data_IF_921906476706
#
_entry.id   IF_921906476706
#
_cell.length_a   1.000
_cell.length_b   1.000
_cell.length_c   1.000
_cell.angle_alpha   90.00
_cell.angle_beta   90.00
_cell.angle_gamma   90.00
#
_symmetry.space_group_name_H-M   'P 1'
#
loop_
_entity.id
_entity.type
_entity.pdbx_description
1 polymer ?
#
# COMPACT_ATOMS: atom_id res chain seq x y z
N UNK A 1 -48.69 58.24 23.90
CA UNK A 1 -49.47 58.56 23.12
C UNK A 1 -49.69 57.98 21.64
N UNK A 2 -50.42 56.89 20.91
CA UNK A 2 -51.58 56.46 21.57
C UNK A 2 -51.43 54.90 21.31
N UNK A 3 -52.25 53.91 22.07
CA UNK A 3 -53.48 53.51 22.02
C UNK A 3 -54.71 53.23 20.64
N UNK A 4 -55.17 52.13 20.58
CA UNK A 4 -56.06 51.86 19.53
C UNK A 4 -55.86 51.14 18.36
N UNK A 5 -56.64 50.13 17.62
CA UNK A 5 -57.76 49.59 17.80
C UNK A 5 -57.76 48.19 17.26
N UNK A 6 -58.93 47.20 17.75
CA UNK A 6 -58.99 45.67 17.39
C UNK A 6 -60.49 45.95 15.95
N UNK A 7 -60.34 45.14 15.65
CA UNK A 7 -61.79 44.66 14.88
C UNK A 7 -61.20 43.19 13.90
N UNK A 8 -62.08 41.25 14.66
CA UNK A 8 -63.31 41.53 13.92
C UNK A 8 -63.78 40.58 13.13
N UNK A 9 -64.11 39.59 12.96
CA UNK A 9 -64.88 38.20 11.77
C UNK A 9 -64.64 37.46 12.51
N UNK A 10 -65.43 36.36 13.26
CA UNK A 10 -66.48 36.13 12.84
C UNK A 10 -67.10 34.73 11.68
N UNK A 11 -67.64 33.83 11.70
CA UNK A 11 -68.19 32.94 12.31
C UNK A 11 -69.00 32.15 11.67
N UNK A 12 -68.71 30.35 12.24
CA UNK A 12 -69.90 29.49 11.78
C UNK A 12 -68.84 28.38 11.07
N UNK A 13 -68.93 26.98 11.90
CA UNK A 13 -70.14 26.10 12.63
C UNK A 13 -71.47 25.74 12.18
N UNK A 14 -71.33 24.53 11.43
CA UNK A 14 -71.77 23.19 11.35
C UNK A 14 -71.38 22.90 11.78
N UNK A 15 -71.33 21.28 12.81
CA UNK A 15 -72.12 20.83 13.45
C UNK A 15 -72.94 19.16 13.38
N UNK A 16 -72.82 18.33 13.54
CA UNK A 16 -73.83 17.56 13.83
C UNK A 16 -73.76 16.40 12.59
N UNK A 17 -74.02 15.21 12.20
CA UNK A 17 -74.03 14.20 12.95
C UNK A 17 -73.63 13.16 12.93
N UNK A 18 -73.85 11.63 14.04
CA UNK A 18 -73.30 10.43 13.92
C UNK A 18 -74.52 9.35 13.83
N UNK A 19 -73.76 8.37 13.44
CA UNK A 19 -74.84 7.10 13.87
C UNK A 19 -74.21 5.78 13.50
N UNK A 20 -74.51 4.88 13.51
CA UNK A 20 -73.98 3.59 14.12
C UNK A 20 -74.25 2.31 13.27
N UNK A 21 -73.25 1.53 13.45
CA UNK A 21 -72.83 -0.06 12.46
C UNK A 21 -73.76 -0.67 11.89
N UNK A 22 -73.73 -1.16 11.04
CA UNK A 22 -74.11 -2.52 10.82
C UNK A 22 -73.21 -3.46 10.32
N UNK A 23 -73.47 -4.60 11.30
CA UNK A 23 -72.39 -6.24 10.68
C UNK A 23 -72.76 -6.92 9.71
N UNK A 24 -71.62 -7.25 8.99
CA UNK A 24 -71.60 -8.57 8.30
C UNK A 24 -70.66 -9.89 9.22
N UNK A 25 -71.34 -10.83 9.41
CA UNK A 25 -70.48 -12.12 9.97
C UNK A 25 -70.22 -12.47 8.55
N UNK A 26 -68.50 -12.99 8.23
CA UNK A 26 -68.32 -13.96 7.79
C UNK A 26 -66.72 -14.61 8.46
N UNK A 27 -66.96 -16.24 7.83
CA UNK A 27 -66.75 -17.28 8.64
C UNK A 27 -65.24 -17.77 8.96
N UNK A 28 -65.00 -18.53 9.61
CA UNK A 28 -63.60 -19.06 10.06
C UNK A 28 -63.11 -19.51 8.68
N UNK A 29 -61.97 -19.33 8.29
CA UNK A 29 -61.00 -20.17 7.88
C UNK A 29 -59.55 -20.46 8.43
N UNK A 30 -59.55 -21.42 9.43
CA UNK A 30 -57.91 -21.65 10.41
C UNK A 30 -56.68 -21.66 9.44
N UNK A 31 -56.31 -20.87 8.96
CA UNK A 31 -54.92 -21.14 8.42
C UNK A 31 -53.70 -20.50 8.91
N UNK A 32 -53.03 -22.15 9.78
CA UNK A 32 -52.05 -21.61 10.86
C UNK A 32 -50.90 -21.50 10.06
N UNK A 33 -50.46 -20.49 9.91
CA UNK A 33 -49.55 -19.53 9.65
C UNK A 33 -48.71 -19.65 10.76
N UNK A 34 -47.71 -20.67 10.68
CA UNK A 34 -47.10 -20.61 12.06
C UNK A 34 -45.53 -20.13 11.45
N UNK A 35 -45.65 -18.71 11.50
CA UNK A 35 -44.47 -17.43 11.44
C UNK A 35 -43.62 -18.13 12.99
N UNK A 36 -42.77 -19.05 12.52
CA UNK A 36 -41.64 -19.05 13.45
C UNK A 36 -40.79 -17.80 12.73
N UNK A 37 -40.97 -16.76 13.72
CA UNK A 37 -40.23 -15.42 14.15
C UNK A 37 -38.79 -16.56 14.88
N UNK A 38 -38.46 -16.93 13.85
CA UNK A 38 -36.41 -17.07 14.06
C UNK A 38 -36.17 -15.59 14.99
N UNK A 39 -35.96 -15.20 15.79
CA UNK A 39 -35.25 -14.54 16.49
C UNK A 39 -33.84 -14.78 16.47
N UNK A 40 -33.27 -14.51 15.30
CA UNK A 40 -32.24 -14.79 14.82
C UNK A 40 -31.20 -14.06 15.89
N UNK A 41 -30.81 -14.48 16.44
CA UNK A 41 -29.81 -13.79 17.78
C UNK A 41 -28.81 -12.60 17.16
N UNK A 42 -29.71 -11.73 17.36
CA UNK A 42 -28.75 -10.43 17.11
C UNK A 42 -27.31 -11.06 16.88
N UNK A 43 -26.18 -10.99 16.36
CA UNK A 43 -24.91 -11.34 16.18
C UNK A 43 -24.02 -10.43 17.54
N UNK A 44 -24.26 -10.70 18.67
CA UNK A 44 -23.63 -9.71 20.13
C UNK A 44 -22.04 -9.49 19.34
N UNK A 45 -21.55 -8.18 19.13
CA UNK A 45 -20.20 -7.62 18.51
C UNK A 45 -19.40 -8.50 19.52
N UNK A 46 -18.63 -9.45 19.46
CA UNK A 46 -17.85 -10.64 20.69
C UNK A 46 -17.05 -9.47 21.25
N UNK A 47 -17.22 -9.76 22.43
CA UNK A 47 -16.51 -8.60 23.26
C UNK A 47 -15.25 -9.16 23.22
N UNK A 48 -14.52 -8.34 22.51
CA UNK A 48 -13.23 -8.37 22.52
C UNK A 48 -12.54 -9.18 24.06
N UNK A 49 -12.12 -10.22 24.07
CA UNK A 49 -11.44 -10.99 25.40
C UNK A 49 -9.83 -10.70 25.23
N UNK A 50 -9.09 -9.71 25.73
CA UNK A 50 -7.48 -9.63 25.85
C UNK A 50 -6.90 -10.67 26.53
N UNK A 51 -6.23 -11.79 25.96
CA UNK A 51 -5.63 -13.04 26.44
C UNK A 51 -4.39 -12.17 27.29
N UNK A 52 -4.48 -13.48 28.24
CA UNK A 52 -3.35 -13.24 29.15
C UNK A 52 -1.87 -13.32 28.70
N UNK A 53 -1.00 -12.48 28.60
CA UNK A 53 0.14 -12.49 28.38
C UNK A 53 0.82 -12.04 29.07
N UNK A 54 2.24 -11.45 28.48
CA UNK A 54 3.16 -10.91 29.07
C UNK A 54 3.14 -9.67 29.40
N UNK A 55 2.57 -9.05 28.70
CA UNK A 55 2.87 -7.47 28.54
C UNK A 55 1.14 -7.57 29.57
N UNK A 56 1.68 -5.98 29.97
CA UNK A 56 0.87 -5.62 30.69
C UNK A 56 -0.28 -4.37 30.02
N UNK A 57 0.15 -3.90 29.36
CA UNK A 57 -1.34 -3.06 28.73
C UNK A 57 -1.40 -3.64 27.03
N UNK A 58 -2.33 -4.25 27.16
CA UNK A 58 -2.97 -4.50 25.49
C UNK A 58 -3.95 -4.25 25.25
N UNK A 59 -4.37 -4.06 23.78
CA UNK A 59 -5.62 -3.48 23.49
C UNK A 59 -6.24 -4.22 22.54
N UNK A 60 -7.59 -4.91 21.73
CA UNK A 60 -8.08 -5.34 21.11
C UNK A 60 -7.70 -4.49 20.22
N UNK A 61 -7.98 -5.30 18.91
CA UNK A 61 -7.43 -4.43 17.06
C UNK A 61 -8.75 -4.86 16.64
N UNK A 62 -9.11 -4.03 15.48
CA UNK A 62 -10.02 -4.79 14.44
C UNK A 62 -9.82 -5.70 13.46
N UNK A 63 -8.54 -5.94 13.26
CA UNK A 63 -8.00 -7.12 12.80
C UNK A 63 -7.95 -8.72 14.12
N UNK A 64 -9.08 -9.44 13.86
CA UNK A 64 -9.74 -10.77 14.72
C UNK A 64 -8.61 -11.47 14.99
N UNK A 65 -7.78 -11.54 16.46
CA UNK A 65 -6.74 -12.63 16.24
C UNK A 65 -5.25 -12.12 16.79
N UNK A 66 -5.42 -10.52 16.50
CA UNK A 66 -4.18 -9.44 16.99
C UNK A 66 -4.45 -8.67 17.80
N UNK A 67 -3.53 -8.64 18.97
CA UNK A 67 -3.93 -7.73 19.83
C UNK A 67 -2.72 -6.44 19.58
N UNK A 68 -2.67 -5.68 20.02
CA UNK A 68 -1.61 -4.43 20.39
C UNK A 68 -0.84 -4.44 21.78
N UNK A 69 0.23 -4.80 22.24
CA UNK A 69 0.86 -4.75 23.21
C UNK A 69 1.63 -3.29 23.35
N UNK A 70 1.56 -2.09 24.26
CA UNK A 70 2.24 -0.98 24.47
C UNK A 70 2.87 -0.39 25.53
N UNK A 71 3.76 0.30 26.21
CA UNK A 71 3.97 0.55 27.03
C UNK A 71 3.24 1.55 27.64
N UNK A 72 3.49 1.88 28.78
CA UNK A 72 2.27 2.62 29.84
C UNK A 72 1.94 4.11 29.29
N UNK A 73 3.28 4.91 28.35
CA UNK A 73 3.22 6.03 27.72
C UNK A 73 2.32 6.10 25.81
N UNK A 74 1.67 4.51 25.89
CA UNK A 74 1.13 4.01 24.36
C UNK A 74 2.03 3.50 23.08
N UNK A 75 3.47 3.73 23.43
CA UNK A 75 4.41 3.39 22.44
C UNK A 75 4.56 2.11 22.31
N UNK A 76 4.60 1.54 20.99
CA UNK A 76 4.32 0.18 20.44
C UNK A 76 5.50 -0.87 20.63
N UNK A 77 5.20 -1.89 21.39
CA UNK A 77 6.20 -3.20 21.48
C UNK A 77 5.87 -4.16 21.22
N UNK A 78 4.59 -4.95 20.74
CA UNK A 78 4.58 -5.85 20.13
C UNK A 78 3.01 -6.59 19.53
N UNK A 79 2.78 -6.97 18.52
CA UNK A 79 1.60 -7.45 18.01
C UNK A 79 1.40 -8.99 18.45
N UNK A 80 0.72 -9.64 18.91
CA UNK A 80 0.44 -10.11 19.94
C UNK A 80 -0.89 -11.28 19.23
N UNK A 81 -0.71 -12.90 19.54
CA UNK A 81 -1.94 -13.36 19.44
C UNK A 81 -3.19 -13.73 20.31
N UNK A 82 -3.95 -14.32 19.77
CA UNK A 82 -5.31 -14.82 21.26
C UNK A 82 -4.44 -15.47 21.68
N UNK A 83 -3.40 -16.66 22.04
CA UNK A 83 -2.39 -17.15 22.78
C UNK A 83 -1.80 -16.21 23.90
N UNK A 84 -1.92 -15.02 23.32
CA UNK A 84 -0.29 -13.78 24.35
C UNK A 84 0.44 -14.25 23.57
N UNK A 85 0.97 -14.71 22.58
CA UNK A 85 1.96 -14.95 22.31
C UNK A 85 2.92 -13.78 21.42
N UNK A 86 4.10 -13.24 21.56
CA UNK A 86 4.22 -11.97 20.29
C UNK A 86 5.07 -12.96 19.30
N UNK A 87 4.18 -11.68 18.19
CA UNK A 87 4.47 -12.38 16.70
C UNK A 87 5.56 -11.41 15.99
N UNK A 88 5.57 -10.01 16.66
CA UNK A 88 6.05 -8.76 15.64
C UNK A 88 6.55 -8.38 16.76
N UNK A 89 8.22 -7.81 16.94
CA UNK A 89 8.39 -6.78 17.53
C UNK A 89 8.59 -5.47 16.99
N UNK A 90 7.75 -4.82 17.55
CA UNK A 90 7.88 -3.46 17.44
C UNK A 90 7.91 -2.24 17.90
N UNK A 91 9.00 -2.52 19.04
CA UNK A 91 9.97 -1.67 19.81
C UNK A 91 10.88 -0.63 19.00
N UNK A 92 10.90 -0.74 17.83
CA UNK A 92 11.76 0.08 16.80
C UNK A 92 10.98 1.28 16.28
N UNK A 93 9.60 1.02 16.37
CA UNK A 93 8.58 2.13 15.21
C UNK A 93 7.85 2.80 16.72
N UNK A 94 7.82 4.26 15.81
CA UNK A 94 7.02 5.59 17.19
C UNK A 94 5.55 5.15 16.73
N UNK A 95 4.93 4.63 15.76
CA UNK A 95 3.67 4.16 15.89
C UNK A 95 3.14 3.19 14.44
N UNK A 96 2.25 2.46 14.99
CA UNK A 96 1.63 1.17 13.99
C UNK A 96 0.21 1.20 14.64
N UNK A 97 -0.59 1.04 13.11
CA UNK A 97 -1.92 0.73 12.96
C UNK A 97 -2.42 -0.15 13.01
N UNK A 98 -2.43 -1.19 13.79
CA UNK A 98 -3.19 -2.32 13.78
C UNK A 98 -4.84 -2.70 13.59
N UNK A 99 -5.26 -1.53 13.55
CA UNK A 99 -6.51 -1.47 12.93
C UNK A 99 -6.62 -1.72 11.28
N UNK A 100 -5.38 -1.02 10.83
CA UNK A 100 -5.58 -1.28 9.47
C UNK A 100 -4.52 -2.34 8.61
N UNK A 101 -4.29 -3.66 9.74
CA UNK A 101 -3.51 -4.66 8.97
C UNK A 101 -4.80 -4.85 7.82
N UNK A 102 -4.21 -5.75 6.56
CA UNK A 102 -4.88 -5.90 5.82
C UNK A 102 -3.89 -6.44 4.77
N UNK A 103 -4.47 -7.56 3.39
CA UNK A 103 -3.47 -8.06 3.20
C UNK A 103 -2.08 -8.74 3.48
N UNK A 104 -2.15 -9.25 5.33
CA UNK A 104 -1.08 -9.47 5.57
C UNK A 104 -0.11 -8.34 6.44
N UNK A 105 -0.21 -7.17 5.30
CA UNK A 105 0.64 -6.31 6.02
C UNK A 105 -0.11 -5.11 6.99
N UNK A 106 1.09 -4.54 8.06
CA UNK A 106 0.59 -3.69 9.40
C UNK A 106 1.47 -2.74 8.77
N UNK A 107 1.03 -1.70 8.69
CA UNK A 107 1.65 -0.08 8.72
C UNK A 107 2.28 0.41 10.44
N UNK A 108 3.62 1.25 9.93
CA UNK A 108 4.41 1.33 10.83
C UNK A 108 4.68 2.40 10.54
N UNK A 109 5.24 3.03 11.75
CA UNK A 109 6.15 4.81 11.87
C UNK A 109 7.11 4.56 11.86
N UNK A 110 8.91 5.23 11.55
CA UNK A 110 9.90 5.56 12.28
C UNK A 110 10.34 7.13 11.45
N UNK A 111 10.69 7.61 12.05
CA UNK A 111 11.32 8.75 11.86
C UNK A 111 10.52 10.02 11.38
N UNK A 112 9.60 9.79 11.21
CA UNK A 112 7.84 10.24 10.41
C UNK A 112 7.81 9.72 9.31
N UNK A 113 8.43 8.85 8.68
CA UNK A 113 7.95 7.96 7.19
C UNK A 113 7.43 6.71 7.82
N UNK A 114 6.61 6.55 6.47
CA UNK A 114 5.71 5.47 6.53
C UNK A 114 6.39 4.24 6.38
N UNK A 115 6.08 2.66 6.51
CA UNK A 115 6.49 1.74 6.24
C UNK A 115 5.39 0.50 6.54
N UNK A 116 5.40 -0.51 6.14
CA UNK A 116 4.44 -1.44 5.99
C UNK A 116 5.42 -2.94 6.72
N UNK A 117 5.18 -3.73 7.73
CA UNK A 117 5.78 -5.32 8.49
C UNK A 117 4.81 -6.19 7.65
N UNK A 118 5.44 -7.85 7.32
CA UNK A 118 4.26 -8.44 7.23
C UNK A 118 4.17 -9.14 8.92
N UNK A 119 3.63 -10.19 9.13
CA UNK A 119 3.22 -10.60 10.57
C UNK A 119 4.31 -11.49 11.00
N UNK A 120 5.60 -11.81 10.34
CA UNK A 120 6.66 -12.41 10.92
C UNK A 120 7.39 -10.87 11.28
N UNK A 121 6.96 -9.98 11.18
CA UNK A 121 7.82 -8.42 11.52
C UNK A 121 8.81 -8.02 10.60
N UNK A 122 8.83 -8.49 9.67
CA UNK A 122 9.62 -8.35 8.72
C UNK A 122 9.44 -6.81 7.89
N UNK A 123 10.43 -5.52 7.39
CA UNK A 123 9.78 -4.70 6.57
C UNK A 123 9.22 -5.11 5.19
N UNK A 124 8.37 -5.18 4.43
CA UNK A 124 8.05 -5.40 3.05
C UNK A 124 7.82 -4.16 2.49
N UNK A 125 7.51 -3.14 2.70
CA UNK A 125 7.50 -2.18 2.26
C UNK A 125 8.67 -1.14 3.28
N UNK A 126 9.47 -0.93 2.89
CA UNK A 126 10.91 0.00 4.16
C UNK A 126 9.81 1.34 4.35
N UNK A 127 10.51 2.20 5.29
CA UNK A 127 9.93 3.22 5.97
C UNK A 127 10.61 4.34 5.07
N UNK A 128 9.87 4.67 4.18
CA UNK A 128 10.40 5.84 3.02
C UNK A 128 9.14 7.12 3.25
N UNK A 129 7.76 6.52 2.82
CA UNK A 129 6.82 7.37 2.97
C UNK A 129 6.67 8.35 3.85
N UNK A 130 6.11 9.71 3.26
CA UNK A 130 5.63 10.55 3.66
C UNK A 130 4.53 10.01 4.75
N UNK A 131 4.12 10.63 5.82
CA UNK A 131 2.96 10.36 6.79
C UNK A 131 2.01 11.23 6.24
N UNK A 132 0.83 10.53 5.90
CA UNK A 132 -0.69 10.86 5.71
C UNK A 132 -0.75 12.40 6.40
N UNK A 133 -1.33 13.54 5.76
CA UNK A 133 -2.58 14.22 6.84
C UNK A 133 -4.03 14.48 6.45
N UNK A 134 -4.77 14.57 7.17
CA UNK A 134 -6.12 14.28 7.56
C UNK A 134 -6.77 13.17 8.11
N UNK A 135 -7.97 13.01 7.81
CA UNK A 135 -9.47 12.07 8.68
C UNK A 135 -9.41 10.88 8.58
N UNK A 136 -8.39 10.27 7.11
CA UNK A 136 -8.10 8.81 7.35
C UNK A 136 -6.86 7.83 7.94
N UNK A 137 -5.95 9.09 8.73
CA UNK A 137 -4.89 8.51 9.96
C UNK A 137 -3.38 8.92 8.71
N UNK A 138 -2.12 8.73 9.40
CA UNK A 138 -0.86 8.61 9.01
C UNK A 138 -0.79 7.42 7.98
N UNK A 139 -0.94 6.65 7.51
CA UNK A 139 -0.96 5.52 6.67
C UNK A 139 -2.04 4.73 6.06
N UNK A 140 -2.20 4.37 4.86
CA UNK A 140 -3.39 3.43 4.69
C UNK A 140 -3.74 1.95 4.69
N UNK A 141 -4.41 1.17 4.68
CA UNK A 141 -4.63 -0.06 4.30
C UNK A 141 -4.28 -0.47 3.15
N UNK A 142 -3.94 -1.75 3.11
CA UNK A 142 -3.92 -2.33 1.58
C UNK A 142 -5.38 -2.06 1.35
N UNK A 143 -5.98 -1.61 0.03
CA UNK A 143 -7.11 -1.90 -0.77
C UNK A 143 -7.16 -2.61 -1.99
N UNK A 144 -7.22 -3.73 -1.89
CA UNK A 144 -7.60 -4.90 -2.80
C UNK A 144 -6.19 -4.85 -3.80
N UNK A 145 -4.95 -5.07 -2.93
CA UNK A 145 -3.48 -5.02 -3.97
C UNK A 145 -2.81 -3.61 -3.89
N UNK A 146 -3.66 -2.62 -3.50
CA UNK A 146 -3.15 -1.42 -3.68
C UNK A 146 -2.66 -0.13 -2.76
N UNK A 147 -1.75 0.11 -2.20
CA UNK A 147 -1.83 1.13 -1.28
C UNK A 147 -1.55 2.63 -1.69
N UNK A 148 -2.32 3.17 -1.10
CA UNK A 148 -1.82 4.87 -1.73
C UNK A 148 -1.22 5.60 -0.69
N UNK A 149 -0.01 6.11 -1.16
CA UNK A 149 1.24 6.57 -0.44
C UNK A 149 1.30 7.79 -1.06
N UNK A 150 2.01 8.72 -0.18
CA UNK A 150 2.87 9.73 -0.55
C UNK A 150 4.45 9.98 -0.57
N UNK A 151 5.12 10.76 -1.16
CA UNK A 151 6.69 10.71 -1.34
C UNK A 151 6.68 12.29 -1.65
N UNK A 152 7.71 12.96 -1.07
CA UNK A 152 7.57 14.43 -1.50
C UNK A 152 6.58 15.11 -1.77
N UNK A 153 5.90 15.10 -1.12
CA UNK A 153 5.02 15.94 -0.77
C UNK A 153 3.19 15.47 -1.97
N UNK A 154 3.73 14.48 -2.50
CA UNK A 154 2.79 14.34 -3.44
C UNK A 154 2.28 12.79 -3.69
N UNK A 155 1.10 12.16 -3.74
CA UNK A 155 0.50 11.42 -3.72
C UNK A 155 0.26 10.14 -4.84
N UNK A 156 0.84 9.27 -4.92
CA UNK A 156 0.95 8.16 -6.08
C UNK A 156 0.23 6.23 -5.37
N UNK A 157 0.51 5.65 -5.88
CA UNK A 157 -0.17 4.02 -5.84
C UNK A 157 0.95 3.08 -5.77
N UNK A 158 1.45 2.29 -5.25
CA UNK A 158 1.74 1.19 -5.12
C UNK A 158 1.18 -0.47 -5.05
N UNK A 159 1.62 -1.31 -5.24
CA UNK A 159 1.19 -2.66 -4.84
C UNK A 159 1.79 -2.89 -3.59
N UNK A 160 1.37 -4.34 -3.50
CA UNK A 160 2.18 -5.22 -1.90
C UNK A 160 3.65 -5.09 -2.01
N UNK A 161 3.96 -5.20 -3.56
CA UNK A 161 5.79 -5.63 -3.50
C UNK A 161 6.27 -4.26 -3.73
N UNK A 162 5.92 -3.09 -3.32
CA UNK A 162 6.03 -1.83 -3.64
C UNK A 162 6.49 -1.37 -5.27
N UNK A 163 5.84 -1.81 -5.85
CA UNK A 163 5.88 -1.15 -6.99
C UNK A 163 5.14 -0.04 -7.46
N UNK A 164 5.63 0.79 -8.00
CA UNK A 164 4.77 1.86 -7.90
C UNK A 164 3.72 1.84 -9.45
N UNK A 165 2.34 2.29 -8.71
CA UNK A 165 1.58 1.48 -10.25
C UNK A 165 1.04 3.08 -10.42
N UNK A 166 0.68 3.81 -9.65
CA UNK A 166 0.52 5.55 -10.16
C UNK A 166 1.57 6.61 -9.65
N UNK A 167 2.52 6.61 -10.55
CA UNK A 167 3.39 7.87 -10.26
C UNK A 167 3.27 9.06 -9.02
N UNK A 168 4.27 9.75 -8.21
CA UNK A 168 3.97 10.83 -7.75
C UNK A 168 4.05 11.94 -8.33
N UNK A 169 3.05 13.23 -8.69
CA UNK A 169 3.17 13.86 -9.26
C UNK A 169 2.27 15.08 -8.21
N UNK A 170 2.87 16.15 -8.44
CA UNK A 170 2.44 17.38 -8.02
C UNK A 170 1.02 18.14 -8.45
N UNK A 171 0.45 17.33 -9.40
CA UNK A 171 -0.76 17.73 -10.64
C UNK A 171 -1.85 16.26 -9.32
N UNK A 172 -1.52 15.75 -8.31
CA UNK A 172 -2.29 14.54 -7.84
C UNK A 172 -2.41 15.64 -6.43
N UNK A 173 -3.58 15.95 -5.98
CA UNK A 173 -3.65 16.31 -4.87
C UNK A 173 -4.30 15.29 -3.73
N UNK A 174 -5.01 14.36 -4.35
CA UNK A 174 -5.51 13.54 -3.29
C UNK A 174 -5.93 11.79 -4.22
N UNK A 175 -6.25 10.35 -3.48
CA UNK A 175 -6.85 9.25 -3.99
C UNK A 175 -6.58 8.75 -3.00
N UNK A 176 -8.23 8.00 -3.28
CA UNK A 176 -9.32 7.32 -1.80
C UNK A 176 -8.59 5.94 -2.61
N UNK A 177 -8.78 5.04 -0.92
CA UNK A 177 -8.09 3.85 -1.23
C UNK A 177 -9.25 3.07 -1.98
N UNK A 178 -8.94 2.24 -2.99
CA UNK A 178 -9.47 1.13 -3.64
C UNK A 178 -11.09 0.46 -3.45
N UNK A 179 -12.01 0.21 -3.89
CA UNK A 179 -13.33 -0.25 -3.68
C UNK A 179 -13.54 -0.71 -5.42
N UNK A 180 -14.41 -1.35 -5.72
CA UNK A 180 -14.69 -2.58 -6.94
C UNK A 180 -13.61 -2.24 -7.89
N UNK A 181 -12.74 -2.45 -7.78
CA UNK A 181 -11.83 -2.25 -8.83
C UNK A 181 -11.20 -1.37 -9.02
N UNK A 182 -11.76 -0.09 -8.27
CA UNK A 182 -11.57 1.28 -8.75
C UNK A 182 -10.61 1.84 -7.43
N UNK A 183 -10.55 3.47 -7.73
CA UNK A 183 -10.02 4.48 -6.64
C UNK A 183 -10.61 5.71 -7.47
N UNK A 184 -11.11 7.11 -6.73
CA UNK A 184 -11.54 8.16 -6.86
C UNK A 184 -9.83 8.68 -7.10
N UNK A 185 -9.49 9.80 -8.03
CA UNK A 185 -8.80 10.55 -7.88
C UNK A 185 -8.77 11.43 -8.19
N UNK A 186 -8.00 12.91 -7.52
CA UNK A 186 -8.40 14.32 -7.65
C UNK A 186 -6.88 14.86 -7.95
N UNK A 187 -6.81 14.92 -9.97
CA UNK A 187 -5.41 15.46 -10.26
C UNK A 187 -6.15 17.14 -10.81
N UNK A 188 -5.33 17.76 -10.55
CA UNK A 188 -5.50 19.26 -11.15
C UNK A 188 -6.97 20.13 -11.00
N UNK A 189 -7.40 19.95 -9.83
CA UNK A 189 -8.83 19.60 -9.10
C UNK A 189 -9.99 19.24 -10.12
N UNK A 190 -9.57 18.62 -10.94
CA UNK A 190 -10.94 17.62 -11.55
C UNK A 190 -10.60 15.95 -10.85
N UNK A 191 -11.91 15.39 -10.79
CA UNK A 191 -11.92 14.17 -10.37
C UNK A 191 -11.96 13.28 -11.40
N UNK A 192 -11.35 11.89 -11.38
CA UNK A 192 -11.54 10.97 -12.12
C UNK A 192 -11.25 9.96 -11.18
N UNK A 193 -11.49 8.13 -12.13
CA UNK A 193 -11.34 7.36 -11.75
C UNK A 193 -10.42 6.56 -11.84
N UNK A 194 -9.38 5.67 -11.32
CA UNK A 194 -8.40 5.01 -11.62
C UNK A 194 -8.79 3.56 -11.52
N UNK A 195 -8.00 2.42 -12.07
CA UNK A 195 -8.41 1.62 -12.37
C UNK A 195 -7.09 0.51 -11.36
N UNK A 196 -6.92 -0.66 -11.28
CA UNK A 196 -6.11 -1.10 -10.31
C UNK A 196 -4.29 -1.04 -11.41
N UNK A 197 -4.39 -0.97 -12.45
CA UNK A 197 -3.61 -0.57 -12.83
C UNK A 197 -3.05 0.84 -13.29
N UNK A 198 -3.88 1.76 -12.95
CA UNK A 198 -3.31 3.01 -12.40
C UNK A 198 -4.36 3.94 -13.97
N UNK A 199 -4.67 2.92 -14.93
CA UNK A 199 -5.25 3.78 -16.20
C UNK A 199 -6.35 4.44 -15.44
N UNK A 200 -6.44 5.77 -16.37
CA UNK A 200 -7.65 6.86 -15.77
C UNK A 200 -9.04 6.19 -16.51
N UNK A 201 -10.47 6.54 -15.48
CA UNK A 201 -11.36 5.97 -15.99
C UNK A 201 -11.89 7.29 -15.75
N UNK A 202 -13.51 7.47 -16.81
CA UNK A 202 -14.85 7.95 -16.81
C UNK A 202 -15.53 7.69 -15.66
N UNK A 203 -16.61 8.27 -14.73
CA UNK A 203 -16.99 8.16 -13.30
C UNK A 203 -18.22 6.45 -13.98
N UNK A 204 -17.84 5.38 -13.27
CA UNK A 204 -18.23 4.57 -13.28
C UNK A 204 -19.55 4.27 -12.93
N UNK A 205 -20.15 5.71 -12.22
CA UNK A 205 -21.67 5.90 -12.06
C UNK A 205 -22.51 6.76 -12.55
N UNK A 206 -21.96 7.67 -14.08
CA UNK A 206 -22.78 8.40 -14.81
C UNK A 206 -23.59 7.35 -15.79
N UNK A 207 -24.57 7.32 -15.60
CA UNK A 207 -25.37 7.02 -16.30
C UNK A 207 -25.65 8.49 -17.12
N UNK A 208 -25.16 8.02 -18.48
CA UNK A 208 -25.40 9.01 -19.82
C UNK A 208 -26.22 9.41 -20.13
N UNK A 209 -26.11 11.12 -19.84
CA UNK A 209 -27.31 12.06 -20.39
C UNK A 209 -27.13 13.48 -20.54
N UNK A 210 -27.07 13.97 -21.60
CA UNK A 210 -26.73 15.52 -21.64
C UNK A 210 -25.75 16.17 -22.31
N UNK A 211 -25.48 15.70 -24.01
CA UNK A 211 -25.11 16.89 -24.97
C UNK A 211 -23.84 17.32 -24.03
N UNK A 212 -22.95 17.77 -25.78
CA UNK A 212 -21.96 18.17 -26.33
C UNK A 212 -21.82 19.78 -26.25
N UNK A 213 -20.77 20.97 -26.08
CA UNK A 213 -20.64 20.93 -27.72
C UNK A 213 -18.99 20.70 -27.68
N UNK A 214 -18.70 19.95 -29.14
CA UNK A 214 -18.41 19.82 -30.43
C UNK A 214 -16.30 21.03 -30.20
N UNK A 215 -16.01 20.37 -30.76
CA UNK A 215 -14.41 20.57 -31.15
C UNK A 215 -14.55 19.53 -32.71
N UNK A 216 -14.55 19.81 -33.97
CA UNK A 216 -13.95 19.13 -35.40
C UNK A 216 -12.07 18.10 -34.98
N UNK A 217 -12.35 17.26 -35.33
CA UNK A 217 -10.85 17.27 -36.45
C UNK A 217 -10.74 16.32 -36.97
N UNK A 218 -11.01 16.27 -38.17
CA UNK A 218 -11.16 15.02 -39.35
C UNK A 218 -10.93 13.65 -39.09
N UNK A 219 -12.04 12.67 -39.94
CA UNK A 219 -11.17 11.37 -40.31
C UNK A 219 -10.70 11.33 -41.66
N UNK A 220 -9.66 10.99 -41.60
CA UNK A 220 -9.18 10.15 -42.90
C UNK A 220 -9.06 8.96 -42.42
N UNK A 221 -9.46 7.73 -43.24
CA UNK A 221 -9.86 6.38 -43.32
C UNK A 221 -9.63 5.57 -44.04
N UNK A 222 -8.61 4.87 -43.94
CA UNK A 222 -7.47 3.71 -45.00
C UNK A 222 -7.87 2.76 -44.25
N UNK A 223 -9.56 2.06 -44.45
CA UNK A 223 -9.32 0.33 -43.91
C UNK A 223 -8.27 -0.16 -45.21
N UNK A 224 -7.53 -1.46 -44.55
CA UNK A 224 -7.63 -3.17 -44.80
C UNK A 224 -7.42 -3.48 -44.15
N UNK A 225 -8.16 -4.96 -44.43
CA UNK A 225 -8.59 -5.98 -43.54
C UNK A 225 -7.57 -6.95 -43.25
N UNK A 226 -7.65 -7.45 -41.90
CA UNK A 226 -7.22 -8.85 -41.21
C UNK A 226 -6.04 -9.39 -41.30
N UNK A 227 -5.36 -9.03 -40.08
CA UNK A 227 -4.28 -10.70 -39.58
C UNK A 227 -4.84 -10.67 -38.60
N UNK A 228 -5.75 -11.95 -38.10
CA UNK A 228 -5.75 -12.24 -36.50
C UNK A 228 -4.62 -13.19 -36.43
N UNK A 229 -3.69 -12.96 -35.48
CA UNK A 229 -2.55 -13.79 -35.31
C UNK A 229 -2.39 -13.86 -33.46
N UNK A 230 -1.80 -14.93 -32.72
CA UNK A 230 -1.92 -14.98 -31.42
C UNK A 230 -1.65 -13.80 -30.39
N UNK A 231 -2.20 -13.66 -29.88
CA UNK A 231 -1.55 -12.86 -28.36
C UNK A 231 -1.08 -14.07 -27.84
N UNK A 232 0.83 -13.95 -27.95
CA UNK A 232 2.14 -15.15 -27.34
C UNK A 232 1.10 -15.52 -25.47
N UNK A 233 0.90 -16.35 -25.06
CA UNK A 233 0.63 -16.64 -23.79
C UNK A 233 2.21 -16.52 -23.11
N UNK A 234 2.06 -16.10 -22.00
CA UNK A 234 3.28 -15.15 -21.13
C UNK A 234 4.35 -16.88 -21.04
N UNK A 235 5.39 -16.58 -21.80
CA UNK A 235 6.33 -17.25 -21.65
C UNK A 235 7.14 -17.28 -20.42
N UNK A 236 7.16 -18.13 -19.43
CA UNK A 236 7.66 -18.43 -18.24
C UNK A 236 9.59 -18.85 -18.90
N UNK A 237 10.28 -17.74 -19.10
CA UNK A 237 11.41 -17.17 -19.79
C UNK A 237 12.10 -16.68 -18.43
N UNK A 238 13.61 -17.25 -17.85
CA UNK A 238 14.17 -15.99 -17.05
C UNK A 238 14.59 -14.86 -17.50
N UNK A 239 14.03 -13.85 -17.33
CA UNK A 239 14.38 -11.98 -17.97
C UNK A 239 15.95 -12.44 -17.09
N UNK A 240 16.97 -12.09 -17.89
CA UNK A 240 17.98 -11.83 -17.49
C UNK A 240 18.22 -10.14 -17.58
N UNK A 241 17.71 -9.78 -16.04
CA UNK A 241 17.85 -8.02 -15.91
C UNK A 241 19.56 -7.50 -15.99
N UNK A 242 19.43 -6.26 -16.62
CA UNK A 242 20.01 -5.73 -17.04
C UNK A 242 20.45 -4.14 -16.42
N UNK A 243 21.55 -3.79 -15.25
CA UNK A 243 21.19 -2.72 -15.01
C UNK A 243 21.50 -1.89 -15.80
N UNK A 244 20.83 -0.36 -15.56
CA UNK A 244 20.94 0.83 -16.65
C UNK A 244 20.82 1.81 -15.72
N UNK A 245 21.29 2.89 -16.74
CA UNK A 245 21.21 4.24 -15.75
C UNK A 245 20.33 5.52 -16.67
N UNK A 246 19.94 5.88 -16.06
CA UNK A 246 18.94 6.92 -16.36
C UNK A 246 18.75 8.00 -15.71
N UNK A 247 19.04 8.79 -16.00
CA UNK A 247 18.92 10.69 -15.23
C UNK A 247 19.97 10.55 -13.96
N UNK A 248 21.22 10.13 -13.86
CA UNK A 248 21.82 9.84 -13.26
C UNK A 248 21.68 8.94 -11.45
N UNK A 249 20.93 8.18 -12.15
CA UNK A 249 20.51 7.11 -11.48
C UNK A 249 20.26 5.57 -11.80
N UNK A 250 20.72 4.44 -10.79
CA UNK A 250 20.91 3.38 -11.85
C UNK A 250 19.24 2.37 -11.39
N UNK A 251 18.81 1.04 -11.91
CA UNK A 251 17.58 0.70 -12.17
C UNK A 251 18.68 -0.57 -13.04
N UNK A 252 17.01 -1.20 -12.88
CA UNK A 252 16.97 -2.72 -14.25
C UNK A 252 16.53 -2.63 -15.00
N UNK A 253 16.67 -2.84 -16.06
CA UNK A 253 15.85 -3.36 -17.33
C UNK A 253 15.65 -4.55 -17.84
N UNK A 254 14.38 -5.29 -18.25
CA UNK A 254 14.72 -6.70 -19.13
C UNK A 254 15.21 -6.50 -20.70
N UNK A 255 15.37 -7.70 -21.23
CA UNK A 255 15.42 -8.12 -22.26
C UNK A 255 14.77 -7.23 -23.32
N UNK A 256 13.61 -6.69 -23.22
CA UNK A 256 13.09 -5.56 -24.17
C UNK A 256 12.95 -3.96 -23.94
N UNK A 257 13.87 -3.98 -23.21
CA UNK A 257 14.43 -2.50 -21.94
C UNK A 257 12.98 -2.49 -21.44
N UNK A 258 12.51 -2.79 -20.57
CA UNK A 258 11.25 -2.12 -19.96
C UNK A 258 11.93 -2.26 -18.45
N UNK A 259 11.56 -1.13 -17.68
CA UNK A 259 11.96 -1.22 -16.22
C UNK A 259 11.65 -1.97 -15.55
N UNK A 260 11.89 -3.02 -15.23
CA UNK A 260 11.72 -3.84 -14.08
C UNK A 260 11.99 -3.14 -12.57
N UNK A 261 13.41 -2.97 -12.09
CA UNK A 261 14.00 -2.45 -11.11
C UNK A 261 13.90 -0.65 -11.03
N UNK A 262 13.37 0.50 -10.56
CA UNK A 262 13.55 1.64 -10.28
C UNK A 262 14.56 2.20 -10.41
N UNK A 263 14.89 3.32 -11.55
CA UNK A 263 16.33 4.22 -11.52
C UNK A 263 16.15 4.98 -9.48
N UNK A 264 16.80 4.21 -8.64
CA UNK A 264 16.47 5.07 -7.53
C UNK A 264 18.00 4.67 -6.63
N UNK A 265 19.00 3.73 -7.58
CA UNK A 265 20.22 3.31 -6.57
C UNK A 265 21.05 4.82 -7.13
N UNK A 266 22.49 4.99 -6.59
CA UNK A 266 23.47 5.90 -7.08
C UNK A 266 24.06 5.19 -7.75
N UNK A 267 24.63 3.47 -7.56
CA UNK A 267 25.93 2.45 -8.61
C UNK A 267 24.64 1.14 -8.51
N UNK A 268 24.72 0.52 -9.32
CA UNK A 268 24.08 -0.49 -9.05
C UNK A 268 25.13 -1.74 -10.11
N UNK A 269 25.14 -2.92 -10.15
CA UNK A 269 26.30 -4.27 -10.24
C UNK A 269 25.08 -5.26 -11.04
N UNK A 270 25.78 -5.88 -11.95
CA UNK A 270 24.81 -6.77 -12.99
C UNK A 270 24.65 -7.93 -11.96
N UNK A 271 23.45 -8.46 -12.34
CA UNK A 271 23.19 -9.61 -10.95
C UNK A 271 23.73 -11.04 -11.63
N UNK A 272 24.37 -11.78 -10.27
CA UNK A 272 25.06 -12.59 -10.21
C UNK A 272 24.34 -13.48 -8.97
N UNK A 273 24.27 -14.92 -9.74
CA UNK A 273 23.56 -15.89 -8.66
C UNK A 273 22.06 -15.71 -8.04
N UNK A 274 21.74 -14.88 -8.51
CA UNK A 274 20.18 -14.37 -8.36
C UNK A 274 20.23 -13.18 -7.71
N UNK A 275 21.20 -12.37 -7.26
CA UNK A 275 21.64 -11.17 -6.26
C UNK A 275 22.12 -10.00 -7.13
N UNK A 276 21.81 -8.21 -7.14
CA UNK A 276 22.96 -7.70 -7.49
C UNK A 276 22.92 -6.95 -6.44
N UNK A 277 24.26 -6.31 -6.24
CA UNK A 277 25.15 -5.12 -5.16
C UNK A 277 24.43 -3.81 -5.79
N UNK A 278 23.58 -2.59 -4.80
CA UNK A 278 23.32 -1.70 -5.01
C UNK A 278 23.66 -0.76 -3.95
N UNK A 279 23.47 0.51 -4.68
CA UNK A 279 24.21 1.80 -3.32
C UNK A 279 23.02 2.62 -3.57
N UNK A 280 22.83 2.84 -2.37
CA UNK A 280 22.33 4.48 -1.88
C UNK A 280 22.60 5.10 -0.32
N UNK A 281 22.43 6.48 -1.00
CA UNK A 281 23.35 7.35 -0.15
C UNK A 281 24.72 7.08 0.60
N UNK A 282 25.52 6.47 -0.39
CA UNK A 282 26.97 5.96 0.46
C UNK A 282 27.01 4.77 0.43
N UNK A 283 25.90 4.01 0.83
CA UNK A 283 25.77 2.43 1.66
C UNK A 283 25.39 1.58 0.38
N UNK A 284 26.32 0.39 0.08
CA UNK A 284 25.93 -0.69 -0.44
C UNK A 284 25.03 -1.51 0.23
N UNK A 285 24.05 -2.51 -0.02
CA UNK A 285 23.30 -3.61 0.28
C UNK A 285 22.93 -4.48 -1.07
N UNK A 286 22.08 -5.66 -0.99
CA UNK A 286 21.85 -6.29 -2.20
C UNK A 286 20.76 -6.58 -2.47
N UNK A 287 19.89 -6.42 -3.77
CA UNK A 287 18.49 -6.94 -4.06
C UNK A 287 18.64 -8.30 -5.09
N UNK A 288 17.19 -8.94 -4.93
CA UNK A 288 17.10 -9.93 -6.14
C UNK A 288 16.55 -9.55 -7.02
N UNK A 289 15.65 -10.41 -8.04
CA UNK A 289 15.36 -9.92 -9.04
C UNK A 289 13.88 -9.40 -8.73
N UNK A 290 13.05 -9.52 -7.82
CA UNK A 290 11.95 -8.64 -7.60
C UNK A 290 12.39 -7.42 -7.14
N UNK A 291 13.41 -7.19 -7.20
CA UNK A 291 13.99 -5.59 -6.59
C UNK A 291 13.70 -5.78 -5.08
N UNK A 292 13.81 -6.66 -4.40
CA UNK A 292 13.61 -6.84 -3.10
C UNK A 292 15.25 -6.98 -2.42
N UNK A 293 15.43 -5.88 -0.97
CA UNK A 293 16.51 -6.00 -0.49
C UNK A 293 16.64 -7.51 0.23
N UNK A 294 17.54 -7.93 -0.01
CA UNK A 294 18.30 -9.26 0.70
C UNK A 294 19.08 -8.77 1.70
N UNK A 295 19.48 -8.44 1.71
CA UNK A 295 21.43 -7.82 2.80
C UNK A 295 21.30 -6.13 2.78
N UNK A 296 20.95 -5.83 3.55
CA UNK A 296 20.53 -4.52 4.17
C UNK A 296 21.73 -3.02 3.30
N UNK A 297 21.26 -2.47 3.25
CA UNK A 297 22.17 -0.94 2.87
C UNK A 297 23.28 -1.33 3.99
N UNK A 298 24.19 -0.96 4.50
CA UNK A 298 25.17 -1.48 5.25
C UNK A 298 27.01 -1.49 5.58
N UNK A 299 27.13 -1.32 4.38
CA UNK A 299 28.19 -1.24 3.88
C UNK A 299 28.46 -0.07 3.14
N UNK A 300 29.35 0.54 4.09
CA UNK A 300 29.87 2.10 3.06
C UNK A 300 31.17 1.54 2.47
N UNK A 301 31.80 2.85 1.64
CA UNK A 301 32.77 2.66 0.88
C UNK A 301 33.76 3.13 1.41
N UNK A 302 34.87 1.62 2.39
CA UNK A 302 35.46 1.73 3.14
C UNK A 302 36.93 3.04 2.25
N UNK A 303 36.61 4.54 2.49
CA UNK A 303 37.48 5.02 2.59
C UNK A 303 38.94 5.47 3.01
N UNK A 304 40.30 4.84 3.48
CA UNK A 304 41.17 5.30 3.87
C UNK A 304 41.48 6.63 3.35
N UNK A 305 41.96 6.92 4.22
CA UNK A 305 41.98 8.72 4.54
C UNK A 305 42.91 9.38 3.63
N UNK A 306 43.72 8.50 2.77
CA UNK A 306 44.71 8.72 1.89
C UNK A 306 44.11 9.47 0.49
N UNK A 307 43.80 10.16 0.11
CA UNK A 307 43.68 11.19 -0.88
C UNK A 307 43.43 10.03 -2.74
N UNK A 308 43.04 9.19 -2.44
CA UNK A 308 42.55 8.64 -3.64
C UNK A 308 41.68 8.12 -3.89
N UNK A 309 40.21 8.78 -4.59
CA UNK A 309 39.17 8.32 -4.84
C UNK A 309 39.24 7.18 -5.74
N UNK A 310 38.79 6.81 -4.82
CA UNK A 310 38.90 4.96 -5.68
C UNK A 310 37.31 4.82 -7.00
N UNK A 311 37.89 5.21 -7.97
CA UNK A 311 37.82 5.05 -9.24
C UNK A 311 36.73 3.89 -9.59
N UNK A 312 36.22 3.80 -10.21
CA UNK A 312 34.84 3.02 -11.12
C UNK A 312 35.23 1.44 -11.28
N UNK A 313 36.45 0.63 -10.68
CA UNK A 313 37.46 -0.16 -11.44
C UNK A 313 38.62 -1.22 -10.21
N UNK A 314 37.60 -0.62 -8.92
CA UNK A 314 38.03 -1.45 -8.07
C UNK A 314 37.55 -2.41 -7.81
N UNK A 315 38.32 -3.36 -8.62
CA UNK A 315 38.33 -4.78 -8.97
C UNK A 315 39.29 -5.77 -7.92
N UNK A 316 39.13 -7.00 -7.29
CA UNK A 316 39.94 -7.31 -6.37
C UNK A 316 40.63 -8.87 -6.91
N UNK A 317 41.69 -9.25 -7.71
CA UNK A 317 42.03 -10.68 -8.23
C UNK A 317 40.96 -10.79 -9.70
N UNK A 318 40.81 -9.29 -10.25
CA UNK A 318 39.73 -9.27 -11.62
C UNK A 318 38.27 -9.30 -11.43
N UNK A 319 37.95 -9.64 -9.85
CA UNK A 319 36.72 -9.81 -9.25
C UNK A 319 36.05 -8.47 -9.19
N UNK A 320 34.86 -8.20 -9.63
CA UNK A 320 34.26 -6.74 -9.59
C UNK A 320 33.59 -6.77 -7.23
N UNK A 321 33.74 -5.42 -7.10
CA UNK A 321 33.05 -5.45 -5.54
C UNK A 321 31.68 -5.32 -5.71
N UNK A 322 30.84 -6.38 -4.40
CA UNK A 322 29.69 -6.34 -4.16
C UNK A 322 28.63 -7.16 -5.35
N UNK A 323 29.49 -7.89 -5.89
CA UNK A 323 28.94 -9.12 -6.88
C UNK A 323 29.27 -10.49 -5.76
N UNK A 324 28.28 -11.31 -6.10
CA UNK A 324 27.92 -12.56 -5.80
C UNK A 324 29.08 -13.96 -6.68
N UNK A 325 30.08 -14.26 -6.33
CA UNK A 325 30.65 -15.38 -7.18
C UNK A 325 31.43 -16.86 -6.14
N UNK A 326 30.39 -17.93 -6.45
CA UNK A 326 30.52 -19.19 -5.61
C UNK A 326 29.82 -18.83 -4.25
N UNK A 327 28.93 -18.14 -4.06
CA UNK A 327 28.23 -18.03 -3.13
C UNK A 327 28.37 -16.56 -1.81
N UNK A 328 29.62 -16.36 -2.28
CA UNK A 328 30.80 -15.00 -1.91
C UNK A 328 30.80 -14.08 -2.30
N UNK A 329 30.46 -12.45 -1.78
CA UNK A 329 30.66 -11.42 -1.94
C UNK A 329 31.49 -10.87 -1.15
N UNK A 330 32.63 -10.39 -2.23
CA UNK A 330 33.57 -9.34 -1.61
C UNK A 330 33.46 -7.92 -1.11
N UNK A 331 32.82 -7.41 -0.60
CA UNK A 331 32.34 -5.68 0.37
C UNK A 331 33.96 -4.79 0.89
N UNK A 332 34.95 -5.42 1.13
CA UNK A 332 36.36 -4.60 1.06
C UNK A 332 37.06 -4.87 1.48
N UNK A 333 37.85 -4.15 2.20
CA UNK A 333 39.25 -4.53 3.65
C UNK A 333 38.98 -4.06 4.48
N UNK A 334 39.14 -4.82 6.02
CA UNK A 334 39.60 -4.68 7.31
C UNK A 334 40.91 -3.39 7.41
N UNK A 335 40.75 -2.86 8.43
CA UNK A 335 41.83 -1.60 8.58
C UNK A 335 43.42 -2.49 8.81
N UNK A 336 43.39 -3.54 8.75
CA UNK A 336 44.65 -4.46 8.80
C UNK A 336 45.08 -4.81 7.40
N UNK A 337 44.28 -4.58 6.33
CA UNK A 337 44.55 -5.28 5.43
C UNK A 337 43.84 -6.82 5.27
N UNK A 338 43.01 -7.33 5.84
CA UNK A 338 42.50 -8.30 5.70
C UNK A 338 40.89 -8.40 4.68
N UNK A 339 40.93 -9.11 3.93
CA UNK A 339 39.56 -9.11 3.05
C UNK A 339 38.37 -9.28 4.13
N UNK A 340 37.33 -8.94 3.33
CA UNK A 340 35.94 -9.22 3.86
C UNK A 340 34.96 -9.43 2.85
N UNK A 341 34.09 -10.95 3.26
CA UNK A 341 33.07 -11.53 2.13
C UNK A 341 31.79 -11.60 2.95
N UNK A 342 30.88 -11.66 2.39
CA UNK A 342 29.40 -11.89 2.93
C UNK A 342 29.13 -13.17 2.10
N UNK A 343 28.34 -14.38 2.94
CA UNK A 343 27.29 -15.04 2.06
C UNK A 343 26.13 -14.42 1.62
N UNK A 344 25.01 -15.01 1.09
CA UNK A 344 24.00 -14.42 0.78
C UNK A 344 22.69 -14.54 1.54
N UNK A 345 22.93 -15.02 2.90
CA UNK A 345 22.55 -13.95 4.29
C UNK A 345 23.13 -13.24 5.14
N UNK A 346 23.92 -12.46 4.16
CA UNK A 346 24.40 -10.75 4.86
C UNK A 346 25.72 -11.21 5.81
N UNK A 347 26.23 -12.41 6.24
CA UNK A 347 26.71 -13.12 7.32
C UNK A 347 28.35 -12.56 7.18
N UNK A 348 29.16 -12.04 7.58
CA UNK A 348 30.83 -12.35 7.33
C UNK A 348 31.53 -13.29 7.18
N UNK A 349 32.21 -13.67 6.21
CA UNK A 349 32.50 -15.09 6.02
C UNK A 349 34.18 -14.65 5.28
N UNK A 350 34.85 -15.85 5.69
CA UNK A 350 36.51 -15.48 5.06
C UNK A 350 35.94 -15.50 3.44
N UNK A 351 37.02 -14.67 2.59
CA UNK A 351 37.30 -14.87 1.28
C UNK A 351 38.11 -15.75 0.76
N UNK A 352 38.33 -16.41 1.27
CA UNK A 352 39.58 -17.86 0.64
C UNK A 352 38.52 -18.88 0.59
#
# INVERSE_FOLDING_TARGET
>A
MLRRSLSKRQISLISTSGLQPQMMRYSLIASTLVTALFAVPSAQAASCKIPKSYYKNVSCTASRGYFLAVKDFGAPVALINSQGKSLVDLSRYQKVDADKISSGLLPVMRNGHVGYLNMQGREVIPVMYDALSGGQGWARPVSEGRIVVKQGGHYGVIDTANKTIVPFSASISDIDNYRGGMARVRKNKAISWLDKSGNTKSDPNSSANTQSPSKKETAKNVNNANASEQRPAPASRFTTLQPHQQDGKWGFIDDNNVNMITYSFDEARAFSEGLAGVRINGEWGFINLGGELMIPFSFDNFNNSDNKSLSLDSSYKDKPSFVFLNGKAWIGNLKNGNEMCIDKEGAAIGCD
#
